data_IF_615258630223
#
_entry.id   IF_615258630223
#
_cell.length_a   1.000
_cell.length_b   1.000
_cell.length_c   1.000
_cell.angle_alpha   90.00
_cell.angle_beta   90.00
_cell.angle_gamma   90.00
#
_symmetry.space_group_name_H-M   'P 1'
#
loop_
_entity.id
_entity.type
_entity.pdbx_description
1 polymer ?
#
# COMPACT_ATOMS: atom_id res chain seq x y z
N UNK A 1 56.42 10.83 -49.66
CA UNK A 1 57.23 10.57 -48.48
C UNK A 1 56.51 10.22 -47.16
N UNK A 2 56.71 9.15 -46.79
CA UNK A 2 55.39 9.07 -45.42
C UNK A 2 56.18 10.08 -43.90
N UNK A 3 55.15 10.52 -43.34
CA UNK A 3 55.21 10.82 -41.89
C UNK A 3 53.89 10.91 -41.49
N UNK A 4 53.62 9.80 -40.23
CA UNK A 4 52.65 9.58 -39.68
C UNK A 4 53.15 10.37 -38.35
N UNK A 5 51.93 11.30 -37.95
CA UNK A 5 52.01 11.45 -36.58
C UNK A 5 50.77 11.28 -35.71
N UNK A 6 50.66 10.41 -35.01
CA UNK A 6 49.70 9.62 -33.60
C UNK A 6 49.85 10.83 -32.27
N UNK A 7 48.53 10.21 -31.94
CA UNK A 7 47.82 11.18 -30.74
C UNK A 7 47.84 12.38 -30.38
N UNK A 8 46.79 13.08 -29.97
CA UNK A 8 45.98 12.67 -28.51
C UNK A 8 44.39 12.86 -28.87
N UNK A 9 43.78 11.51 -28.50
CA UNK A 9 42.24 11.40 -28.00
C UNK A 9 42.16 11.75 -26.97
N UNK A 10 42.29 12.72 -26.24
CA UNK A 10 42.19 12.95 -24.88
C UNK A 10 40.24 12.60 -24.69
N UNK A 11 40.06 11.36 -24.66
CA UNK A 11 38.49 10.55 -24.06
C UNK A 11 38.47 11.11 -22.72
N UNK A 12 37.56 12.26 -22.03
CA UNK A 12 37.37 12.59 -21.29
C UNK A 12 36.13 11.26 -20.77
N UNK A 13 36.65 10.33 -19.68
CA UNK A 13 35.52 9.50 -19.29
C UNK A 13 35.78 10.28 -17.85
N UNK A 14 34.81 10.71 -17.89
CA UNK A 14 33.48 11.23 -16.93
C UNK A 14 33.11 10.08 -16.43
N UNK A 15 33.88 9.51 -15.65
CA UNK A 15 32.99 8.44 -14.89
C UNK A 15 31.90 8.95 -13.90
N UNK A 16 30.58 9.14 -14.04
CA UNK A 16 29.69 9.06 -13.47
C UNK A 16 29.60 8.07 -12.48
N UNK A 17 30.23 8.02 -11.48
CA UNK A 17 29.75 7.32 -10.47
C UNK A 17 28.46 7.44 -9.92
N UNK A 18 27.85 6.31 -10.45
CA UNK A 18 26.31 6.38 -10.42
C UNK A 18 26.65 5.91 -8.73
N UNK A 19 26.42 6.79 -7.85
CA UNK A 19 26.31 6.70 -6.56
C UNK A 19 24.01 6.41 -6.76
N UNK A 20 23.85 5.02 -6.55
CA UNK A 20 22.76 4.64 -7.04
C UNK A 20 21.67 5.69 -5.81
N UNK A 21 21.06 6.54 -6.24
CA UNK A 21 20.06 7.23 -5.08
C UNK A 21 19.69 6.51 -4.17
N UNK A 22 19.27 6.72 -2.68
CA UNK A 22 18.03 5.71 -1.74
C UNK A 22 16.96 5.42 -2.27
N UNK A 23 16.53 4.21 -2.43
CA UNK A 23 15.37 4.16 -3.11
C UNK A 23 14.09 4.88 -2.45
N UNK A 24 13.20 5.80 -2.63
CA UNK A 24 11.94 6.29 -1.99
C UNK A 24 10.57 4.44 -2.25
N UNK A 25 10.81 4.18 -0.95
CA UNK A 25 10.20 3.12 -1.23
C UNK A 25 8.75 3.23 -1.30
N UNK A 26 8.30 4.88 -0.38
CA UNK A 26 7.27 5.29 -0.60
C UNK A 26 6.28 5.64 -1.95
N UNK A 27 7.20 6.27 -2.38
CA UNK A 27 6.92 6.30 -3.94
C UNK A 27 7.01 5.43 -5.18
N UNK A 28 7.79 4.12 -5.04
CA UNK A 28 7.45 2.54 -5.45
C UNK A 28 6.36 2.18 -5.20
N UNK A 29 5.84 2.67 -3.83
CA UNK A 29 4.85 1.84 -3.40
C UNK A 29 3.82 2.87 -4.00
N UNK A 30 3.47 3.94 -4.08
CA UNK A 30 2.49 5.05 -4.51
C UNK A 30 2.51 4.63 -6.08
N UNK A 31 3.82 4.28 -6.71
CA UNK A 31 3.40 3.85 -8.46
C UNK A 31 2.81 2.77 -8.44
N UNK A 32 2.77 1.13 -7.67
CA UNK A 32 2.07 0.40 -7.84
C UNK A 32 0.83 0.27 -7.51
N UNK A 33 0.26 1.65 -6.21
CA UNK A 33 -0.91 1.17 -6.31
C UNK A 33 -1.80 1.80 -7.47
N UNK A 34 -1.20 3.74 -7.84
CA UNK A 34 -1.51 3.94 -9.09
C UNK A 34 -1.54 2.64 -10.37
N UNK A 35 -0.54 2.15 -10.83
CA UNK A 35 -0.48 1.03 -12.07
C UNK A 35 -1.20 0.36 -11.49
N UNK A 36 -1.93 0.05 -10.45
CA UNK A 36 -2.60 -1.17 -9.84
C UNK A 36 -4.49 -0.30 -9.80
N UNK A 37 -4.60 0.96 -9.60
CA UNK A 37 -5.63 1.29 -9.71
C UNK A 37 -6.38 1.50 -11.64
N UNK A 38 -5.26 1.60 -12.59
CA UNK A 38 -5.49 2.15 -13.35
C UNK A 38 -6.05 1.32 -14.20
N UNK A 39 -4.75 -0.29 -14.35
CA UNK A 39 -5.13 -1.48 -14.54
C UNK A 39 -6.86 -2.19 -14.39
N UNK A 40 -7.17 -1.76 -13.10
CA UNK A 40 -8.09 -1.87 -12.89
C UNK A 40 -9.98 -1.42 -12.74
N UNK A 41 -9.23 -0.25 -13.75
CA UNK A 41 -10.13 1.06 -13.94
C UNK A 41 -11.29 1.73 -12.37
N UNK A 42 -10.13 1.57 -11.31
CA UNK A 42 -10.09 2.07 -10.08
C UNK A 42 -9.88 3.73 -10.10
N UNK A 43 -10.78 4.22 -9.53
CA UNK A 43 -10.52 5.45 -8.83
C UNK A 43 -10.58 5.75 -7.58
N UNK A 44 -9.54 6.13 -6.60
CA UNK A 44 -9.50 5.99 -5.19
C UNK A 44 -8.81 7.50 -4.91
N UNK A 45 -9.36 7.91 -3.75
CA UNK A 45 -8.94 9.00 -2.46
C UNK A 45 -7.35 8.69 -2.44
N UNK A 46 -6.92 9.50 -2.04
CA UNK A 46 -5.70 9.75 -1.56
C UNK A 46 -5.72 10.66 -0.32
N UNK A 47 -5.09 9.63 1.19
CA UNK A 47 -4.90 10.43 2.32
C UNK A 47 -4.02 10.81 2.36
N UNK A 48 -2.99 12.05 3.35
CA UNK A 48 -2.14 12.55 3.55
C UNK A 48 -0.85 11.34 3.83
N UNK A 49 -1.75 10.89 4.83
CA UNK A 49 -0.68 9.32 5.07
C UNK A 49 -0.10 8.35 3.88
N UNK A 50 -0.47 8.53 2.39
CA UNK A 50 -0.21 7.83 1.34
C UNK A 50 -1.34 7.00 1.52
N UNK A 51 -2.33 6.71 2.44
CA UNK A 51 -3.20 5.59 1.85
C UNK A 51 -3.99 5.80 1.18
N UNK A 52 -4.49 4.78 0.07
CA UNK A 52 -5.69 5.25 -0.96
C UNK A 52 -6.74 4.54 -0.63
N UNK A 53 -8.05 5.18 -0.44
CA UNK A 53 -9.07 4.38 -0.31
C UNK A 53 -10.42 4.87 -1.71
N UNK A 54 -11.18 3.81 -1.60
CA UNK A 54 -12.51 3.91 -2.05
C UNK A 54 -13.84 3.80 -1.01
N UNK A 55 -14.37 4.67 -0.38
CA UNK A 55 -15.62 4.17 0.03
C UNK A 55 -16.94 3.52 -0.61
N UNK A 56 -17.18 1.89 -0.87
CA UNK A 56 -18.19 1.41 -0.98
C UNK A 56 -19.67 1.95 -0.41
N UNK A 57 -19.20 1.74 0.69
CA UNK A 57 -20.54 1.69 1.66
C UNK A 57 -20.13 3.10 2.46
N UNK A 58 -20.45 4.37 2.98
CA UNK A 58 -19.97 5.32 3.97
C UNK A 58 -20.32 4.52 5.23
N UNK A 59 -21.93 3.47 5.47
CA UNK A 59 -21.86 3.64 7.29
C UNK A 59 -22.83 4.63 7.42
N UNK A 60 -23.46 5.09 8.67
CA UNK A 60 -23.77 5.79 9.73
C UNK A 60 -22.43 7.01 10.30
N UNK A 61 -23.14 7.97 10.56
CA UNK A 61 -22.32 9.22 11.19
C UNK A 61 -21.28 8.99 12.45
N UNK A 62 -21.22 7.21 12.85
CA UNK A 62 -20.50 6.93 13.87
C UNK A 62 -19.06 6.38 13.48
N UNK A 63 -18.21 6.68 14.08
CA UNK A 63 -16.55 6.46 13.53
C UNK A 63 -15.86 5.46 14.99
N UNK A 64 -15.19 4.83 14.95
CA UNK A 64 -14.31 4.17 15.43
C UNK A 64 -13.42 4.64 16.00
N UNK A 65 -13.09 5.14 16.83
CA UNK A 65 -11.58 5.92 17.28
C UNK A 65 -10.49 4.73 17.65
N UNK A 66 -8.94 4.92 17.77
CA UNK A 66 -7.79 3.55 18.07
C UNK A 66 -8.47 3.03 19.09
N UNK A 67 -8.87 3.16 20.07
CA UNK A 67 -9.26 2.27 21.38
C UNK A 67 -10.19 1.37 21.34
N UNK A 68 -11.01 1.46 20.37
CA UNK A 68 -12.38 0.86 20.45
C UNK A 68 -12.00 -0.31 19.83
N UNK A 69 -12.65 -1.42 19.63
CA UNK A 69 -12.68 -2.37 19.70
C UNK A 69 -13.53 -3.04 18.19
N UNK A 70 -13.07 -3.00 16.69
CA UNK A 70 -13.58 -3.18 15.72
C UNK A 70 -13.85 -4.44 15.55
N UNK A 71 -14.96 -4.71 14.43
CA UNK A 71 -16.40 -5.81 14.36
C UNK A 71 -16.07 -5.40 13.01
N UNK A 72 -15.43 -6.78 12.25
CA UNK A 72 -15.00 -6.64 10.66
C UNK A 72 -15.46 -7.78 10.05
N UNK A 73 -15.96 -7.85 8.61
CA UNK A 73 -15.48 -8.73 7.71
C UNK A 73 -14.44 -8.10 6.51
N UNK A 74 -13.28 -8.81 5.99
CA UNK A 74 -12.09 -8.42 5.40
C UNK A 74 -11.88 -9.54 4.30
N UNK A 75 -11.05 -8.66 3.59
CA UNK A 75 -10.38 -10.05 2.83
C UNK A 75 -8.77 -9.27 2.07
N UNK A 76 -7.50 -9.72 2.80
CA UNK A 76 -6.58 -8.79 2.16
C UNK A 76 -6.00 -9.25 1.13
N UNK A 77 -5.64 -8.89 0.09
CA UNK A 77 -4.76 -9.72 -0.73
C UNK A 77 -3.86 -8.30 -1.76
N UNK A 78 -2.74 -8.92 -1.94
CA UNK A 78 -1.51 -8.61 -3.24
C UNK A 78 -2.34 -7.64 -4.39
N UNK A 79 -1.46 -7.03 -4.73
CA UNK A 79 -1.96 -6.18 -6.32
C UNK A 79 -1.68 -7.46 -7.15
N UNK A 80 -1.00 -8.89 -7.00
CA UNK A 80 -1.23 -9.98 -8.28
C UNK A 80 -2.09 -10.73 -7.70
N UNK A 81 -3.16 -10.37 -6.94
CA UNK A 81 -4.44 -10.86 -6.67
C UNK A 81 -4.27 -12.13 -5.49
N UNK A 82 -2.91 -12.42 -4.94
CA UNK A 82 -2.75 -13.29 -3.96
C UNK A 82 -3.37 -13.13 -3.08
N UNK A 83 -4.23 -14.18 -2.25
CA UNK A 83 -5.06 -13.52 -1.03
C UNK A 83 -4.04 -14.20 -0.13
N UNK A 84 -3.62 -13.09 0.91
CA UNK A 84 -3.13 -14.04 2.14
C UNK A 84 -3.58 -14.10 3.35
N UNK A 85 -4.70 -13.25 3.58
CA UNK A 85 -5.59 -13.50 5.19
C UNK A 85 -7.24 -13.31 4.32
N UNK A 86 -8.44 -13.83 4.82
CA UNK A 86 -9.74 -13.10 5.01
C UNK A 86 -10.58 -13.79 6.03
N UNK A 87 -11.94 -13.45 6.28
CA UNK A 87 -13.00 -13.80 6.85
C UNK A 87 -13.46 -15.04 5.66
N UNK A 88 -14.21 -15.94 6.69
CA UNK A 88 -15.10 -16.99 6.16
C UNK A 88 -16.32 -16.00 5.40
N UNK A 89 -16.78 -16.69 4.53
CA UNK A 89 -17.86 -16.11 3.72
C UNK A 89 -19.15 -15.55 5.07
N UNK A 90 -19.62 -14.76 5.01
CA UNK A 90 -20.64 -14.33 6.32
C UNK A 90 -20.27 -14.15 7.62
N UNK A 91 -18.91 -14.32 7.79
CA UNK A 91 -18.64 -13.99 9.36
C UNK A 91 -17.96 -13.23 9.61
N UNK A 92 -17.43 -12.62 10.65
CA UNK A 92 -17.00 -11.16 11.30
C UNK A 92 -16.09 -12.12 12.29
N UNK A 93 -15.04 -10.60 12.68
CA UNK A 93 -13.87 -10.92 13.40
C UNK A 93 -13.74 -9.70 14.26
N UNK A 94 -13.47 -9.83 15.68
CA UNK A 94 -12.99 -8.50 16.38
C UNK A 94 -11.41 -8.46 17.46
N UNK A 95 -11.21 -6.99 16.88
CA UNK A 95 -10.12 -6.76 17.01
C UNK A 95 -9.93 -5.48 17.58
N UNK A 96 -8.84 -5.55 18.56
CA UNK A 96 -8.37 -4.09 18.84
C UNK A 96 -7.92 -3.40 18.23
N UNK A 97 -8.51 -1.85 17.48
CA UNK A 97 -7.71 -1.61 16.05
C UNK A 97 -6.58 -0.85 16.58
N UNK A 98 -6.17 -0.46 17.73
CA UNK A 98 -4.91 -0.03 18.03
C UNK A 98 -3.77 -0.87 18.05
N UNK A 99 -4.13 -2.09 17.86
CA UNK A 99 -2.76 -3.31 17.70
C UNK A 99 -2.69 -3.63 16.33
N UNK A 100 -3.61 -3.55 15.80
CA UNK A 100 -3.10 -3.12 13.82
C UNK A 100 -2.57 -2.76 13.38
N UNK A 101 -2.13 -2.64 11.70
CA UNK A 101 -1.42 -2.19 11.02
C UNK A 101 -1.81 -0.65 11.00
N UNK A 102 -0.85 -0.28 10.95
CA UNK A 102 -1.24 1.71 10.57
C UNK A 102 -2.14 1.85 9.72
N UNK A 103 -2.33 1.49 8.15
CA UNK A 103 -3.07 1.39 7.14
C UNK A 103 -4.89 0.99 7.86
N UNK A 104 -4.60 -0.02 8.72
CA UNK A 104 -5.99 -0.14 9.25
C UNK A 104 -6.49 0.75 10.57
N UNK A 105 -5.87 1.04 11.19
CA UNK A 105 -5.77 2.38 12.05
C UNK A 105 -6.31 3.77 11.62
N UNK A 106 -5.80 4.25 10.35
CA UNK A 106 -6.14 5.34 9.14
C UNK A 106 -7.39 4.74 8.93
N UNK A 107 -7.12 4.10 7.81
CA UNK A 107 -8.60 3.36 7.26
C UNK A 107 -9.74 3.48 7.79
N UNK A 108 -9.88 2.51 8.74
CA UNK A 108 -11.04 2.36 9.24
C UNK A 108 -12.11 2.90 9.91
N UNK A 109 -11.34 4.02 10.58
CA UNK A 109 -11.89 5.71 11.00
C UNK A 109 -13.07 6.32 9.67
N UNK A 110 -12.60 6.08 8.63
CA UNK A 110 -12.79 6.47 7.52
C UNK A 110 -14.31 6.13 6.97
N UNK A 111 -14.68 4.93 7.40
CA UNK A 111 -16.15 4.21 7.49
C UNK A 111 -17.18 4.44 8.75
N UNK A 112 -18.04 4.45 8.47
CA UNK A 112 -19.32 4.46 9.56
C UNK A 112 -19.69 3.49 9.99
N UNK A 113 -19.93 3.36 10.91
CA UNK A 113 -20.62 1.46 11.55
C UNK A 113 -22.09 1.46 10.31
N UNK A 114 -21.68 -0.32 10.27
CA UNK A 114 -22.33 -0.37 8.81
C UNK A 114 -21.58 0.05 7.52
N UNK A 115 -20.54 0.71 7.22
CA UNK A 115 -19.71 1.08 6.44
C UNK A 115 -18.73 -0.05 5.65
N UNK A 116 -18.65 -0.13 4.36
CA UNK A 116 -17.28 -0.98 3.89
C UNK A 116 -16.43 0.04 2.53
N UNK A 117 -15.28 -0.35 2.22
CA UNK A 117 -14.50 0.00 1.01
C UNK A 117 -13.26 -0.58 1.01
N UNK A 118 -12.69 -0.29 -0.09
CA UNK A 118 -11.54 -0.71 -0.55
C UNK A 118 -10.31 0.03 0.20
N UNK A 119 -8.94 -0.50 0.42
CA UNK A 119 -8.25 0.25 0.99
C UNK A 119 -6.58 -0.35 0.50
N UNK A 120 -5.71 0.53 -0.13
CA UNK A 120 -4.34 0.27 -0.55
C UNK A 120 -3.20 0.85 0.39
N UNK A 121 -3.07 0.08 0.61
CA UNK A 121 -1.74 0.74 1.66
C UNK A 121 -0.89 0.23 1.16
N UNK A 122 0.29 1.24 1.22
CA UNK A 122 1.70 1.47 0.91
C UNK A 122 2.33 0.81 1.89
N UNK A 123 3.75 -0.20 2.17
CA UNK A 123 4.24 -1.02 2.35
C UNK A 123 4.41 -0.49 4.23
N UNK A 124 5.13 0.86 4.25
CA UNK A 124 5.40 1.80 5.33
C UNK A 124 4.00 2.03 6.17
N UNK A 125 2.67 2.02 5.84
CA UNK A 125 1.49 1.90 6.66
C UNK A 125 1.11 -0.04 6.91
N UNK A 126 1.96 -1.02 6.47
CA UNK A 126 1.29 -2.42 6.60
C UNK A 126 2.57 -2.87 7.04
N UNK A 127 3.34 -3.91 6.48
CA UNK A 127 4.77 -4.50 6.92
C UNK A 127 6.44 -4.13 6.36
N UNK A 128 6.05 -3.32 5.96
CA UNK A 128 7.46 -2.58 5.95
C UNK A 128 8.54 -3.43 5.14
N UNK A 129 9.80 -3.60 5.36
CA UNK A 129 10.78 -4.34 4.38
C UNK A 129 10.47 -5.42 4.88
N UNK A 130 10.21 -6.28 5.97
CA UNK A 130 9.45 -7.34 6.38
C UNK A 130 8.45 -8.22 5.88
N UNK A 131 8.96 -9.55 5.25
CA UNK A 131 8.73 -10.74 4.91
C UNK A 131 7.42 -11.89 6.01
N UNK A 132 6.34 -11.99 5.60
CA UNK A 132 5.65 -13.10 6.30
C UNK A 132 5.20 -13.88 5.49
N UNK A 133 4.74 -15.46 6.02
CA UNK A 133 4.12 -15.97 5.39
C UNK A 133 2.87 -15.44 4.30
N UNK A 134 3.31 -15.78 3.12
CA UNK A 134 2.25 -14.99 1.89
C UNK A 134 2.43 -13.15 1.59
N UNK A 135 3.70 -12.98 2.66
CA UNK A 135 3.10 -11.61 2.08
C UNK A 135 4.92 -10.93 2.16
N UNK A 136 5.48 -10.66 0.79
CA UNK A 136 6.58 -10.26 0.28
C UNK A 136 6.96 -9.05 1.49
N UNK A 137 8.60 -8.53 1.68
CA UNK A 137 9.03 -7.27 2.09
C UNK A 137 8.31 -6.39 0.86
N UNK A 138 7.94 -5.16 1.40
CA UNK A 138 7.68 -3.76 0.54
C UNK A 138 6.60 -4.42 -0.03
N UNK A 139 5.54 -5.08 0.07
CA UNK A 139 4.28 -5.40 -0.34
C UNK A 139 2.92 -4.31 -0.44
N UNK A 140 2.99 -4.03 -1.32
CA UNK A 140 1.53 -2.73 -1.48
C UNK A 140 0.33 -4.30 -0.65
N UNK A 141 -0.38 -4.08 -0.11
CA UNK A 141 -1.81 -4.31 0.62
C UNK A 141 -2.67 -4.26 0.05
N UNK A 142 -3.59 -4.34 -0.09
CA UNK A 142 -5.53 -4.40 -0.68
C UNK A 142 -6.00 -4.73 0.49
N UNK A 143 -7.21 -4.16 1.17
CA UNK A 143 -8.06 -5.00 1.45
C UNK A 143 -9.47 -4.62 1.60
N UNK A 144 -10.06 -5.43 1.18
CA UNK A 144 -11.89 -5.05 1.21
C UNK A 144 -12.31 -5.26 2.34
N UNK A 145 -13.04 -4.39 3.33
CA UNK A 145 -13.13 -4.43 4.67
C UNK A 145 -14.67 -3.76 4.91
N UNK A 146 -15.84 -4.64 5.30
CA UNK A 146 -16.47 -4.10 6.21
C UNK A 146 -16.89 -3.46 7.48
N UNK A 147 -17.24 -2.83 8.17
CA UNK A 147 -16.87 -2.34 9.29
C UNK A 147 -18.67 -3.11 9.50
N UNK A 148 -19.10 -3.80 10.71
CA UNK A 148 -20.43 -4.35 11.31
C UNK A 148 -20.65 -2.99 13.12
N UNK A 149 -19.82 -2.94 13.34
CA UNK A 149 -19.78 -2.34 14.87
C UNK A 149 -18.52 -1.99 15.72
N UNK A 150 -18.27 -1.57 16.35
CA UNK A 150 -17.11 -0.99 17.10
C UNK A 150 -17.44 -0.67 18.77
#
# INVERSE_FOLDING_TARGET
MKRIIWSLLALALLSTSCLDEPVDQNAVDRERILNYLADNNLTAEEDPSGLFYIIDQPGNDEHPILTDSVVVAYKGYLTNGSVFDETDPGETIKFELADLIPGWQIGIPLLGKGGSGQFFIPSALGYGGFSFPGIPAYSVLIFDITLEDF
#
